data_IF_194556584078
#
_entry.id   IF_194556584078
#
_cell.length_a   1.000
_cell.length_b   1.000
_cell.length_c   1.000
_cell.angle_alpha   90.00
_cell.angle_beta   90.00
_cell.angle_gamma   90.00
#
_symmetry.space_group_name_H-M   'P 1'
#
loop_
_entity.id
_entity.type
_entity.pdbx_description
1 polymer ?
#
# COMPACT_ATOMS: atom_id res chain seq x y z
N UNK A 1 -4.76 2.18 -20.63
CA UNK A 1 -4.67 2.76 -18.94
C UNK A 1 -3.48 2.75 -17.96
N UNK A 2 -3.43 3.82 -17.25
CA UNK A 2 -2.75 4.04 -16.21
C UNK A 2 -2.76 2.80 -15.45
N UNK A 3 -2.03 2.18 -14.66
CA UNK A 3 -2.04 1.08 -14.18
C UNK A 3 -1.80 1.80 -12.38
N UNK A 4 -2.47 2.04 -11.32
CA UNK A 4 -2.22 2.90 -10.27
C UNK A 4 -2.94 2.34 -9.28
N UNK A 5 -1.97 2.55 -8.13
CA UNK A 5 -2.76 2.07 -6.97
C UNK A 5 -2.53 3.91 -6.23
N UNK A 6 -3.55 4.26 -5.54
CA UNK A 6 -3.93 5.37 -5.56
C UNK A 6 -4.24 5.08 -3.73
N UNK A 7 -3.43 5.93 -2.65
CA UNK A 7 -3.90 6.42 -1.71
C UNK A 7 -4.66 7.42 -1.31
N UNK A 8 -5.86 7.39 -0.42
CA UNK A 8 -6.81 8.45 -0.35
C UNK A 8 -7.25 8.58 1.08
N UNK A 9 -7.40 10.23 1.59
CA UNK A 9 -7.70 10.31 2.81
C UNK A 9 -8.92 10.49 2.81
N UNK A 10 -9.51 10.15 3.59
CA UNK A 10 -11.53 10.55 3.54
C UNK A 10 -12.12 11.74 4.67
N UNK A 11 -12.76 12.54 4.42
CA UNK A 11 -13.19 13.15 5.38
C UNK A 11 -14.03 12.60 6.43
N UNK A 12 -15.03 11.27 6.07
CA UNK A 12 -15.58 10.39 6.08
C UNK A 12 -15.97 9.39 6.05
N UNK A 13 -16.82 7.99 6.60
CA UNK A 13 -16.98 6.68 6.36
C UNK A 13 -17.28 6.21 4.56
N UNK A 14 -16.45 5.78 4.14
CA UNK A 14 -16.87 5.39 2.53
C UNK A 14 -17.91 4.68 2.42
N UNK A 15 -18.26 3.91 3.17
CA UNK A 15 -19.35 2.58 3.38
C UNK A 15 -20.72 3.08 3.84
N UNK A 16 -20.71 4.53 4.24
CA UNK A 16 -21.46 4.64 5.72
C UNK A 16 -21.99 6.21 5.13
N UNK A 17 -21.13 7.16 4.34
CA UNK A 17 -21.76 8.75 4.42
C UNK A 17 -22.11 8.71 2.96
N UNK A 18 -23.07 8.74 2.04
CA UNK A 18 -23.43 9.79 1.23
C UNK A 18 -22.52 10.45 0.55
N UNK A 19 -21.85 11.12 1.00
CA UNK A 19 -20.75 12.70 0.65
C UNK A 19 -19.42 12.38 1.08
N UNK A 20 -18.96 11.44 0.68
CA UNK A 20 -17.75 11.54 1.09
C UNK A 20 -16.40 12.15 0.31
N UNK A 21 -15.43 12.93 0.84
CA UNK A 21 -14.74 13.84 0.18
C UNK A 21 -13.22 12.93 -0.04
N UNK A 22 -12.82 12.97 -1.28
CA UNK A 22 -11.67 11.65 -1.37
C UNK A 22 -10.57 12.66 -1.65
N UNK A 23 -9.59 12.75 -0.42
CA UNK A 23 -8.54 13.69 -0.60
C UNK A 23 -7.16 12.63 -1.20
N UNK A 24 -6.49 12.95 -2.39
CA UNK A 24 -5.17 12.19 -2.84
C UNK A 24 -4.03 12.18 -1.72
N UNK A 25 -3.81 11.44 -1.25
CA UNK A 25 -2.62 11.46 -0.49
C UNK A 25 -1.24 11.13 -1.38
N UNK A 26 -1.31 9.77 -2.09
CA UNK A 26 0.10 9.34 -2.95
C UNK A 26 -0.61 8.68 -4.05
N UNK A 27 0.45 8.51 -5.33
CA UNK A 27 0.07 7.89 -6.32
C UNK A 27 1.02 7.14 -6.91
N UNK A 28 0.72 5.51 -7.02
CA UNK A 28 1.56 4.90 -7.26
C UNK A 28 1.49 4.16 -8.45
N UNK A 29 2.43 4.25 -9.94
CA UNK A 29 2.35 2.84 -10.89
C UNK A 29 2.63 1.80 -11.06
N UNK A 30 1.62 0.63 -10.63
CA UNK A 30 2.16 -0.98 -11.27
C UNK A 30 2.81 -1.23 -9.36
N UNK A 31 2.46 -0.72 -8.83
CA UNK A 31 2.95 -1.28 -7.46
C UNK A 31 2.39 -0.72 -5.90
N UNK A 32 2.31 -1.40 -5.26
CA UNK A 32 1.41 -0.72 -3.79
C UNK A 32 2.82 -0.99 -2.67
N UNK A 33 3.08 0.50 -2.54
CA UNK A 33 4.48 0.39 -1.18
C UNK A 33 4.25 -0.18 0.09
N UNK A 34 5.35 -1.21 0.62
CA UNK A 34 4.70 -1.71 1.89
C UNK A 34 4.22 -0.64 2.55
N UNK A 35 4.90 0.48 2.46
CA UNK A 35 4.94 1.82 3.83
C UNK A 35 3.29 2.08 3.91
N UNK A 36 2.39 2.15 2.21
CA UNK A 36 0.85 2.26 2.54
C UNK A 36 0.18 0.81 2.96
N UNK A 37 0.62 -0.30 2.99
CA UNK A 37 0.16 -1.93 4.15
C UNK A 37 0.52 -1.39 5.03
N UNK A 38 1.07 -0.38 5.91
CA UNK A 38 1.12 -0.43 7.71
C UNK A 38 0.11 -0.01 7.49
N UNK A 39 -0.77 1.27 6.67
CA UNK A 39 -2.09 1.59 7.77
C UNK A 39 -3.11 0.45 7.58
N UNK A 40 -3.16 -1.14 7.04
CA UNK A 40 -4.41 -1.89 7.01
C UNK A 40 -3.71 -2.80 7.50
N UNK A 41 -5.26 -3.69 7.58
CA UNK A 41 -4.97 -5.52 8.12
C UNK A 41 -5.26 -5.87 6.93
N UNK A 42 -5.20 -7.65 7.01
CA UNK A 42 -6.33 -8.48 6.49
C UNK A 42 -7.55 -8.06 6.96
N UNK A 43 -8.21 -7.81 7.65
CA UNK A 43 -9.59 -7.65 7.69
C UNK A 43 -10.07 -6.36 6.99
N UNK A 44 -9.02 -5.54 6.46
CA UNK A 44 -9.72 -4.20 5.82
C UNK A 44 -9.85 -4.53 4.51
N UNK A 45 -9.54 -5.51 3.89
CA UNK A 45 -10.17 -5.71 2.15
C UNK A 45 -11.80 -5.47 1.88
N UNK A 46 -12.07 -4.55 1.51
CA UNK A 46 -13.65 -4.47 1.24
C UNK A 46 -13.47 -4.78 -0.63
N UNK A 47 -14.91 -5.22 -0.83
CA UNK A 47 -15.37 -5.27 -2.18
C UNK A 47 -16.22 -4.21 -2.28
N UNK A 48 -15.81 -3.14 -3.64
CA UNK A 48 -16.70 -2.58 -4.24
C UNK A 48 -16.92 -2.36 -5.60
N UNK A 49 -18.10 -2.82 -6.12
CA UNK A 49 -18.33 -3.34 -7.29
C UNK A 49 -17.35 -4.40 -8.04
N UNK A 50 -17.30 -5.18 -7.12
CA UNK A 50 -16.15 -6.33 -7.64
C UNK A 50 -14.72 -6.03 -8.07
N UNK A 51 -14.36 -4.60 -7.20
CA UNK A 51 -13.38 -3.88 -6.80
C UNK A 51 -12.52 -3.82 -5.31
N UNK A 52 -11.68 -4.96 -5.08
CA UNK A 52 -10.82 -5.16 -3.97
C UNK A 52 -10.23 -4.12 -3.42
N UNK A 53 -10.53 -2.97 -2.66
CA UNK A 53 -10.17 -2.34 -1.79
C UNK A 53 -9.84 -2.76 -0.23
N UNK A 54 -8.86 -1.15 0.10
CA UNK A 54 -8.79 -1.58 1.48
C UNK A 54 -9.12 -0.49 2.33
N UNK A 55 -9.68 -0.22 3.44
CA UNK A 55 -10.50 0.85 4.17
C UNK A 55 -10.22 0.74 6.01
N UNK A 56 -9.16 1.33 6.53
CA UNK A 56 -9.41 1.48 7.91
C UNK A 56 -9.76 2.91 8.21
N UNK A 57 -10.23 2.79 9.30
CA UNK A 57 -10.44 4.47 9.95
C UNK A 57 -8.89 4.58 10.61
N UNK A 58 -8.83 5.94 11.04
CA UNK A 58 -8.02 6.45 11.40
C UNK A 58 -7.31 5.98 12.63
N UNK A 59 -8.13 5.81 13.72
CA UNK A 59 -7.85 5.44 14.84
C UNK A 59 -7.00 3.74 14.51
N UNK A 60 -7.88 2.59 13.53
CA UNK A 60 -7.35 1.77 13.31
C UNK A 60 -5.56 1.93 12.44
N UNK A 61 -5.89 2.58 11.41
CA UNK A 61 -4.20 3.04 11.06
C UNK A 61 -3.33 3.36 11.77
N UNK A 62 -3.67 4.47 12.77
CA UNK A 62 -2.63 4.64 13.51
C UNK A 62 -1.95 3.76 14.51
N UNK A 63 -3.06 2.94 14.56
CA UNK A 63 -2.57 1.74 15.64
C UNK A 63 -1.72 0.70 14.94
N UNK A 64 -2.16 0.70 13.59
CA UNK A 64 -1.75 -0.39 13.07
C UNK A 64 0.11 0.15 12.70
N UNK A 65 0.19 1.16 12.31
CA UNK A 65 1.42 2.13 12.14
C UNK A 65 1.91 1.91 13.41
N UNK A 66 2.05 2.30 14.67
CA UNK A 66 2.29 2.20 15.70
C UNK A 66 3.34 0.59 16.15
N UNK A 67 1.92 -0.33 15.81
CA UNK A 67 2.36 -1.75 16.23
C UNK A 67 3.45 -2.27 14.85
N UNK A 68 3.24 -1.94 13.47
CA UNK A 68 4.01 -2.26 12.64
C UNK A 68 5.57 -1.65 12.54
N UNK A 69 5.85 -0.40 12.38
CA UNK A 69 6.80 0.34 12.65
C UNK A 69 8.07 -0.04 13.03
N UNK A 70 8.08 -0.64 14.04
CA UNK A 70 9.51 -1.46 14.74
C UNK A 70 10.10 -2.54 13.52
N UNK A 71 9.08 -3.70 13.33
CA UNK A 71 8.87 -4.96 12.64
C UNK A 71 9.53 -3.99 11.36
N UNK A 72 8.34 -3.29 10.18
CA UNK A 72 8.81 -2.72 9.38
C UNK A 72 10.15 -2.41 9.23
N UNK A 73 10.84 -1.51 10.06
CA UNK A 73 12.28 -0.80 10.36
C UNK A 73 13.49 -2.06 10.53
N UNK A 74 13.05 -2.73 11.27
CA UNK A 74 13.89 -4.43 11.00
C UNK A 74 14.31 -4.76 9.79
N UNK A 75 12.97 -4.80 9.57
CA UNK A 75 13.01 -5.29 8.49
C UNK A 75 13.94 -4.87 7.02
N UNK A 76 13.40 -3.58 6.82
CA UNK A 76 14.22 -3.01 5.59
C UNK A 76 15.56 -2.44 6.11
N UNK A 77 16.03 -2.62 7.13
CA UNK A 77 17.19 -2.49 7.75
C UNK A 77 17.48 -0.91 8.10
N UNK A 78 19.19 -0.80 8.97
CA UNK A 78 18.78 0.18 9.96
C UNK A 78 19.30 1.43 8.95
N UNK A 79 19.25 1.95 7.63
CA UNK A 79 18.87 3.02 6.89
C UNK A 79 17.78 3.12 6.86
N UNK A 80 17.01 2.46 6.88
CA UNK A 80 15.13 2.83 6.85
C UNK A 80 14.43 3.59 8.05
N UNK A 81 14.80 3.52 9.26
CA UNK A 81 14.39 3.99 10.24
C UNK A 81 13.81 5.81 9.95
N UNK A 82 14.46 6.46 9.44
CA UNK A 82 13.89 7.73 9.04
C UNK A 82 12.96 8.12 8.43
N UNK A 83 12.88 7.11 7.10
CA UNK A 83 12.01 7.09 6.51
C UNK A 83 10.67 6.36 7.12
N UNK A 84 10.39 5.39 7.90
CA UNK A 84 9.40 4.36 8.31
C UNK A 84 9.23 6.05 9.29
N UNK A 85 9.78 6.41 10.01
CA UNK A 85 9.40 8.00 10.81
C UNK A 85 8.47 8.88 10.16
N UNK A 86 9.29 9.45 9.09
CA UNK A 86 8.03 10.23 8.20
C UNK A 86 7.26 10.26 7.98
N UNK A 87 7.04 8.62 7.56
CA UNK A 87 5.78 8.12 7.06
C UNK A 87 4.82 8.32 8.09
N UNK A 88 5.21 7.64 9.28
CA UNK A 88 4.32 7.47 10.48
C UNK A 88 3.53 9.32 10.90
N UNK A 89 4.82 9.95 10.89
CA UNK A 89 4.33 11.50 11.15
C UNK A 89 3.72 12.44 10.14
N UNK A 90 4.06 11.77 8.68
CA UNK A 90 2.75 12.14 7.59
C UNK A 90 1.37 11.94 7.71
N UNK A 91 1.37 10.53 7.73
CA UNK A 91 -0.11 10.30 8.22
C UNK A 91 -0.73 10.42 9.39
N UNK A 92 0.10 10.52 10.76
CA UNK A 92 -0.21 11.16 12.21
C UNK A 92 -0.51 12.69 11.98
N UNK A 93 -0.14 13.63 10.91
CA UNK A 93 -0.38 15.25 11.13
C UNK A 93 -1.65 15.45 9.65
N UNK A 94 -2.30 14.09 9.60
CA UNK A 94 -3.36 14.37 8.36
C UNK A 94 -4.48 14.06 9.60
N UNK A 95 -5.84 14.90 9.26
CA UNK A 95 -6.88 14.69 9.90
C UNK A 95 -8.64 14.22 9.34
N UNK A 96 -7.68 12.70 8.16
CA UNK A 96 -8.92 12.24 7.55
C UNK A 96 -9.57 11.23 8.88
N UNK A 97 -10.86 10.65 8.44
CA UNK A 97 -11.68 10.04 9.51
C UNK A 97 -11.30 8.31 8.68
N UNK A 98 -10.45 8.58 7.40
CA UNK A 98 -10.56 7.10 7.17
C UNK A 98 -9.17 6.64 6.07
N UNK A 99 -8.47 6.00 5.60
CA UNK A 99 -8.02 6.23 4.63
C UNK A 99 -8.31 4.60 4.18
N UNK A 100 -8.15 4.96 2.32
CA UNK A 100 -8.68 3.88 1.31
C UNK A 100 -7.32 3.41 0.47
N UNK A 101 -6.91 2.72 0.22
CA UNK A 101 -6.09 2.33 -1.04
C UNK A 101 -6.79 1.80 -2.33
N UNK A 102 -6.60 2.47 -3.17
CA UNK A 102 -7.91 1.91 -4.73
C UNK A 102 -6.71 1.24 -5.22
N UNK A 103 -7.38 0.31 -5.54
CA UNK A 103 -6.69 -0.90 -6.70
C UNK A 103 -7.31 -0.97 -7.94
N UNK A 104 -8.53 -0.10 -8.27
CA UNK A 104 -9.21 -0.45 -9.05
C UNK A 104 -8.53 -0.44 -10.37
N UNK A 105 -7.19 0.13 -10.91
CA UNK A 105 -6.38 0.25 -12.07
C UNK A 105 -5.80 -0.89 -12.12
N UNK A 106 -5.07 -1.54 -10.95
CA UNK A 106 -4.91 -2.73 -10.81
C UNK A 106 -5.76 -3.97 -10.97
N UNK A 107 -6.77 -4.00 -10.45
CA UNK A 107 -8.10 -5.27 -10.49
C UNK A 107 -8.67 -5.21 -11.78
N UNK A 108 -8.60 -4.16 -12.87
CA UNK A 108 -8.68 -4.23 -14.51
C UNK A 108 -7.64 -4.64 -15.45
N UNK A 109 -6.28 -5.01 -14.59
CA UNK A 109 -5.24 -6.14 -15.29
C UNK A 109 -5.26 -7.46 -14.85
N UNK A 110 -6.34 -7.77 -14.15
CA UNK A 110 -6.67 -9.27 -13.64
C UNK A 110 -7.14 -9.84 -15.08
N UNK A 111 -6.47 -11.58 -15.85
CA UNK A 111 -6.66 -12.10 -16.31
C UNK A 111 -7.99 -13.11 -16.21
N UNK A 112 -8.11 -13.35 -14.75
CA UNK A 112 -8.67 -14.73 -14.25
C UNK A 112 -9.26 -13.59 -13.03
N UNK A 113 -10.44 -14.11 -13.23
CA UNK A 113 -11.68 -13.36 -11.78
C UNK A 113 -11.17 -13.80 -10.71
N UNK A 114 -10.92 -13.35 -9.60
CA UNK A 114 -10.76 -13.43 -8.16
C UNK A 114 -9.50 -13.08 -7.90
N UNK A 115 -8.01 -13.85 -9.11
CA UNK A 115 -6.71 -14.21 -8.11
C UNK A 115 -5.92 -12.55 -7.52
N UNK A 116 -6.23 -11.53 -8.65
CA UNK A 116 -5.84 -9.94 -7.98
C UNK A 116 -6.11 -10.13 -6.20
N UNK A 117 -7.50 -10.22 -5.80
CA UNK A 117 -8.16 -9.97 -4.50
C UNK A 117 -7.61 -11.60 -3.95
N UNK A 118 -7.11 -12.37 -4.34
CA UNK A 118 -6.71 -13.52 -3.28
C UNK A 118 -5.35 -12.87 -2.52
N UNK A 119 -4.08 -12.60 -4.13
CA UNK A 119 -3.08 -12.00 -4.14
C UNK A 119 -3.00 -11.05 -3.29
N UNK A 120 -3.68 -9.66 -3.18
CA UNK A 120 -3.83 -8.88 -2.01
C UNK A 120 -4.31 -9.27 -0.84
N UNK A 121 -5.04 -10.17 -0.50
CA UNK A 121 -5.38 -11.02 0.82
C UNK A 121 -4.14 -11.71 1.30
N UNK A 122 -3.29 -12.65 0.53
CA UNK A 122 -1.89 -13.07 1.13
C UNK A 122 -0.71 -12.11 1.28
N UNK A 123 -0.74 -10.96 0.46
CA UNK A 123 0.36 -9.83 0.95
C UNK A 123 -0.09 -9.19 2.11
N UNK A 124 -1.62 -8.89 2.45
CA UNK A 124 -1.75 -8.49 4.09
C UNK A 124 -1.39 -9.77 4.68
N UNK A 125 -2.18 -10.99 4.39
CA UNK A 125 -1.54 -11.99 5.55
C UNK A 125 -0.03 -11.93 6.06
N UNK A 126 0.38 -12.31 4.88
CA UNK A 126 2.81 -12.12 5.00
C UNK A 126 3.05 -10.81 5.61
N UNK A 127 2.15 -9.72 5.47
CA UNK A 127 2.49 -7.73 6.21
C UNK A 127 2.47 -8.24 7.64
N UNK A 128 1.27 -9.15 7.81
CA UNK A 128 0.97 -9.37 9.42
C UNK A 128 1.45 -10.01 10.29
N UNK A 129 2.46 -11.17 9.67
CA UNK A 129 3.18 -12.04 10.15
C UNK A 129 4.24 -11.12 10.75
N UNK A 130 4.46 -10.06 9.25
CA UNK A 130 5.99 -9.39 9.64
C UNK A 130 5.52 -8.73 10.60
N UNK A 131 4.57 -7.60 10.80
CA UNK A 131 4.49 -6.75 11.82
C UNK A 131 4.03 -7.29 13.26
N UNK A 132 3.64 -9.00 13.33
CA UNK A 132 3.79 -9.85 14.30
C UNK A 132 5.18 -9.95 14.95
N UNK A 133 5.97 -10.49 13.89
CA UNK A 133 7.26 -10.90 14.41
C UNK A 133 7.16 -12.40 13.77
N UNK A 134 6.42 -12.67 13.78
CA UNK A 134 6.05 -14.88 13.04
C UNK A 134 6.22 -14.95 11.52
N UNK A 135 6.71 -13.68 10.78
CA UNK A 135 7.18 -14.07 9.26
C UNK A 135 8.70 -15.16 9.64
N UNK A 136 8.14 -16.14 9.18
CA UNK A 136 9.79 -16.79 8.83
C UNK A 136 10.50 -16.53 7.47
N UNK A 137 9.87 -15.82 6.73
CA UNK A 137 11.25 -15.58 5.50
C UNK A 137 11.76 -14.18 6.06
N UNK A 138 12.73 -13.75 5.65
CA UNK A 138 13.05 -12.37 5.02
C UNK A 138 12.57 -11.55 3.79
N UNK A 139 11.96 -12.55 3.02
CA UNK A 139 11.05 -12.19 1.95
C UNK A 139 9.75 -12.06 2.20
N UNK A 140 9.44 -10.69 1.80
CA UNK A 140 7.74 -11.26 0.87
C UNK A 140 7.73 -11.43 -0.20
N UNK A 141 6.86 -12.50 -0.16
CA UNK A 141 6.49 -12.89 -1.40
C UNK A 141 5.68 -11.98 -2.60
N UNK A 142 6.41 -10.84 -2.90
CA UNK A 142 5.90 -10.49 -3.64
C UNK A 142 5.60 -10.12 -5.21
N UNK A 143 4.32 -10.34 -5.05
CA UNK A 143 4.05 -11.07 -6.73
C UNK A 143 5.02 -9.95 -8.41
N UNK A 144 5.71 -10.86 -8.15
CA UNK A 144 6.64 -10.54 -9.75
C UNK A 144 5.82 -9.90 -10.46
N UNK A 145 6.36 -9.29 -11.75
CA UNK A 145 5.72 -8.66 -12.65
C UNK A 145 5.61 -9.67 -13.86
N UNK A 146 4.88 -11.24 -13.24
CA UNK A 146 5.20 -12.34 -14.50
C UNK A 146 3.97 -12.77 -15.65
N UNK A 147 3.57 -11.30 -15.68
CA UNK A 147 2.55 -11.13 -17.02
C UNK A 147 3.88 -11.00 -18.00
N UNK A 148 3.70 -12.19 -19.40
CA UNK A 148 4.57 -11.85 -20.84
C UNK A 148 4.05 -11.28 -21.46
N UNK A 149 2.97 -10.35 -21.00
CA UNK A 149 2.24 -9.76 -21.88
C UNK A 149 2.49 -7.85 -21.40
N UNK A 150 3.01 -7.70 -20.01
CA UNK A 150 3.84 -6.57 -19.83
C UNK A 150 4.82 -6.55 -19.89
N UNK A 151 5.67 -7.38 -20.64
CA UNK A 151 7.12 -7.29 -21.00
C UNK A 151 7.31 -6.21 -22.21
N UNK A 152 5.75 -6.09 -22.91
CA UNK A 152 6.50 -5.42 -24.19
C UNK A 152 6.40 -3.86 -24.01
N UNK A 153 5.84 -3.62 -22.63
CA UNK A 153 6.47 -2.41 -21.72
C UNK A 153 7.36 -2.15 -21.19
N UNK A 154 8.58 -1.97 -21.94
CA UNK A 154 9.85 -2.21 -20.99
C UNK A 154 9.97 -1.33 -19.86
N UNK A 155 9.71 -1.49 -18.88
CA UNK A 155 10.46 -0.87 -17.34
C UNK A 155 11.86 -1.33 -17.66
N UNK A 156 12.54 -0.55 -17.36
CA UNK A 156 13.91 -0.43 -17.70
C UNK A 156 14.63 -0.18 -16.29
N UNK A 157 14.19 -0.35 -14.97
CA UNK A 157 14.22 -0.79 -13.55
C UNK A 157 14.66 -2.34 -13.45
N UNK A 158 15.25 -2.45 -12.69
CA UNK A 158 15.41 -4.03 -12.27
C UNK A 158 14.21 -4.42 -11.87
N UNK A 159 14.06 -5.52 -11.70
CA UNK A 159 12.23 -6.07 -11.30
C UNK A 159 12.64 -5.74 -9.76
N UNK A 160 11.45 -4.59 -9.16
CA UNK A 160 11.52 -4.20 -8.48
C UNK A 160 10.10 -5.07 -7.52
N UNK A 161 10.03 -5.62 -6.55
CA UNK A 161 8.77 -6.23 -6.10
C UNK A 161 7.69 -5.29 -5.77
N UNK A 162 6.77 -5.50 -5.93
CA UNK A 162 5.55 -4.62 -5.59
C UNK A 162 5.12 -4.29 -4.28
N UNK A 163 6.11 -4.45 -3.72
CA UNK A 163 6.73 -4.11 -2.58
C UNK A 163 8.21 -3.73 -2.52
N UNK A 164 8.70 -2.67 -2.58
CA UNK A 164 10.11 -2.70 -3.10
C UNK A 164 10.08 -0.93 -3.94
N UNK A 165 10.55 0.14 -3.50
CA UNK A 165 10.66 1.36 -4.44
C UNK A 165 11.14 1.63 -5.97
N UNK A 166 10.07 2.42 -6.48
CA UNK A 166 10.45 3.33 -6.98
C UNK A 166 8.90 4.82 -7.62
N UNK A 167 9.45 6.03 -7.51
CA UNK A 167 8.86 6.95 -7.60
C UNK A 167 8.23 7.95 -8.60
N UNK A 168 6.69 7.97 -9.02
CA UNK A 168 6.55 9.00 -9.65
C UNK A 168 5.66 9.87 -9.69
N UNK A 169 5.83 10.57 -8.30
CA UNK A 169 5.68 11.73 -7.64
C UNK A 169 6.94 12.23 -6.31
N UNK A 170 6.91 12.96 -5.77
CA UNK A 170 7.96 13.94 -4.86
C UNK A 170 7.14 13.36 -3.85
N UNK A 171 7.89 12.53 -3.34
CA UNK A 171 7.42 12.49 -1.43
C UNK A 171 8.31 13.56 -0.67
N UNK A 172 7.66 13.83 0.76
CA UNK A 172 7.98 14.96 1.44
C UNK A 172 9.52 14.73 1.76
N UNK A 173 9.87 13.63 1.59
CA UNK A 173 11.02 13.39 1.94
C UNK A 173 12.00 13.61 1.04
N UNK A 174 11.54 13.45 -0.38
CA UNK A 174 12.41 13.87 -1.57
C UNK A 174 13.17 15.09 -1.78
N UNK A 175 12.71 16.37 -0.97
CA UNK A 175 13.36 17.63 -0.75
C UNK A 175 13.94 17.57 0.34
N UNK A 176 14.76 17.42 -0.14
CA UNK A 176 16.56 17.38 0.74
C UNK A 176 17.86 17.50 0.21
N UNK A 177 17.99 17.96 -0.79
CA UNK A 177 19.23 18.43 -1.27
C UNK A 177 19.60 19.83 -1.94
N UNK A 178 19.54 20.76 -1.39
CA UNK A 178 20.55 21.77 -1.90
C UNK A 178 22.21 21.85 -1.35
#
# INVERSE_FOLDING_TARGET
MANRAILLGLDQDFFEDEEVKLHELAERNYAIPLLWLMLFRPGDVRMYHDIPLLLASREAALANLARSAPAVTAFLGPGSAGLVQQWCEYIGKNSFANYLLNTYDLKIMEDEEGRFRTELQQWLDEFAQLADGTATTRELAVVTQASPELAAFPYTGRPLPLCGTSFTRSMPWERRAA
#
